data_IF_694889227883
#
_entry.id   IF_694889227883
#
_cell.length_a   1.000
_cell.length_b   1.000
_cell.length_c   1.000
_cell.angle_alpha   90.00
_cell.angle_beta   90.00
_cell.angle_gamma   90.00
#
_symmetry.space_group_name_H-M   'P 1'
#
loop_
_entity.id
_entity.type
_entity.pdbx_description
1 polymer ?
#
# COMPACT_ATOMS: atom_id res chain seq x y z
N UNK A 1 -13.79 18.67 20.48
CA UNK A 1 -11.88 19.29 20.83
C UNK A 1 -12.19 20.34 19.60
N UNK A 2 -11.03 21.18 19.64
CA UNK A 2 -10.30 21.69 18.27
C UNK A 2 -9.91 21.03 17.69
N UNK A 3 -9.81 20.39 16.20
CA UNK A 3 -9.02 20.07 15.51
C UNK A 3 -7.68 20.57 14.55
N UNK A 4 -6.89 20.98 15.94
CA UNK A 4 -5.70 21.34 15.76
C UNK A 4 -4.27 20.33 15.69
N UNK A 5 -3.59 20.76 14.37
CA UNK A 5 -2.37 19.56 14.39
C UNK A 5 -1.31 19.97 15.94
N UNK A 6 -1.38 18.79 16.61
CA UNK A 6 -0.38 18.96 18.06
C UNK A 6 0.91 19.36 17.51
N UNK A 7 1.56 20.33 17.53
CA UNK A 7 2.49 20.63 17.55
C UNK A 7 4.08 20.15 18.50
N UNK A 8 4.82 19.69 18.24
CA UNK A 8 5.97 18.88 19.46
C UNK A 8 7.39 20.41 19.55
N UNK A 9 7.57 20.58 19.81
CA UNK A 9 8.69 21.21 20.01
C UNK A 9 10.07 20.72 20.18
N UNK A 10 11.20 20.78 19.30
CA UNK A 10 12.41 20.29 19.21
C UNK A 10 13.15 20.15 20.99
N UNK A 11 12.61 20.91 21.58
CA UNK A 11 12.85 20.48 22.95
C UNK A 11 12.29 19.39 23.90
N UNK A 12 11.49 18.90 23.20
CA UNK A 12 10.62 17.95 23.23
C UNK A 12 10.99 16.32 23.36
N UNK A 13 12.24 16.42 22.71
CA UNK A 13 12.54 15.03 21.73
C UNK A 13 14.01 14.31 22.66
N UNK A 14 13.55 13.39 22.87
CA UNK A 14 14.70 12.71 23.55
C UNK A 14 16.02 12.89 22.48
N UNK A 15 16.81 13.12 22.77
CA UNK A 15 18.67 13.28 22.11
C UNK A 15 18.77 11.86 21.80
N UNK A 16 18.79 10.52 22.83
CA UNK A 16 18.74 9.55 21.99
C UNK A 16 18.02 9.28 20.57
N UNK A 17 16.48 9.37 20.42
CA UNK A 17 16.08 9.18 19.24
C UNK A 17 16.52 10.17 18.16
N UNK A 18 16.85 11.54 18.00
CA UNK A 18 17.80 11.92 17.63
C UNK A 18 19.24 11.75 16.82
N UNK A 19 20.00 11.07 17.77
CA UNK A 19 20.81 10.41 17.34
C UNK A 19 20.90 9.04 16.17
N UNK A 20 20.17 8.13 16.78
CA UNK A 20 19.70 7.02 15.78
C UNK A 20 19.23 7.25 14.91
N UNK A 21 18.27 8.41 14.48
CA UNK A 21 17.60 8.81 13.26
C UNK A 21 18.50 9.49 12.72
N UNK A 22 19.67 10.72 12.84
CA UNK A 22 21.21 11.20 12.40
C UNK A 22 21.35 9.87 11.64
N UNK A 23 22.21 8.79 12.24
CA UNK A 23 22.93 7.76 11.95
C UNK A 23 22.06 7.01 10.53
N UNK A 24 20.78 6.81 10.35
CA UNK A 24 19.87 6.26 9.56
C UNK A 24 20.23 7.64 8.62
N UNK A 25 19.89 8.36 8.50
CA UNK A 25 20.12 9.80 7.70
C UNK A 25 21.76 9.87 6.89
N UNK A 26 22.74 9.37 7.75
CA UNK A 26 23.77 9.59 7.55
C UNK A 26 24.41 8.34 6.45
N UNK A 27 23.52 6.91 6.85
CA UNK A 27 23.75 5.58 5.92
C UNK A 27 22.96 5.99 4.58
N UNK A 28 22.00 6.31 4.57
CA UNK A 28 21.15 6.19 3.07
C UNK A 28 21.76 7.46 2.97
N UNK A 29 22.75 8.74 3.29
CA UNK A 29 23.07 9.80 1.81
C UNK A 29 24.36 8.96 1.38
N UNK A 30 24.90 7.72 2.30
CA UNK A 30 26.02 7.17 1.76
C UNK A 30 25.56 6.46 0.55
N UNK A 31 24.55 5.90 0.72
CA UNK A 31 24.16 4.31 -0.13
C UNK A 31 23.42 5.24 -1.81
N UNK A 32 22.86 6.42 -1.37
CA UNK A 32 22.31 7.37 -2.79
C UNK A 32 23.63 7.62 -3.77
N UNK A 33 25.02 7.69 -3.22
CA UNK A 33 26.03 7.76 -4.07
C UNK A 33 26.74 6.78 -4.97
N UNK A 34 26.25 5.58 -4.37
CA UNK A 34 26.30 4.24 -5.01
C UNK A 34 25.17 3.44 -5.75
N UNK A 35 25.11 4.41 -6.73
CA UNK A 35 24.11 4.04 -8.09
C UNK A 35 23.14 2.97 -8.34
N UNK A 36 22.47 2.77 -7.08
CA UNK A 36 21.21 1.80 -7.05
C UNK A 36 20.49 2.57 -6.09
N UNK A 37 19.91 3.50 -5.83
CA UNK A 37 19.07 4.03 -5.16
C UNK A 37 17.45 3.57 -5.03
N UNK A 38 17.49 2.33 -4.02
CA UNK A 38 16.23 1.83 -3.27
C UNK A 38 15.96 2.44 -2.96
N UNK A 39 14.60 3.41 -3.12
CA UNK A 39 13.60 4.19 -2.07
C UNK A 39 14.13 4.12 -0.64
N UNK A 40 14.17 5.01 -0.16
CA UNK A 40 14.16 5.30 1.32
C UNK A 40 13.00 4.38 2.29
N UNK A 41 12.10 3.79 1.62
CA UNK A 41 10.99 2.86 2.21
C UNK A 41 11.17 1.71 1.07
N UNK A 42 12.02 1.02 0.62
CA UNK A 42 11.68 -0.33 -0.20
C UNK A 42 12.68 -0.94 0.72
N UNK A 43 11.84 -2.27 1.38
CA UNK A 43 12.50 -3.76 2.03
C UNK A 43 12.89 -3.98 0.74
N UNK A 44 14.28 -4.38 0.47
CA UNK A 44 14.83 -5.55 -0.39
C UNK A 44 14.25 -6.65 -0.77
N UNK A 45 13.18 -6.56 -1.45
CA UNK A 45 12.25 -7.62 -1.44
C UNK A 45 12.97 -9.28 -1.43
N UNK A 46 14.48 -9.44 -1.82
CA UNK A 46 15.37 -10.71 -1.62
C UNK A 46 16.07 -9.33 -0.30
N UNK A 47 15.36 -10.52 0.92
CA UNK A 47 16.14 -9.85 2.16
C UNK A 47 17.42 -10.78 2.13
N UNK A 48 18.35 -10.29 1.19
CA UNK A 48 20.08 -11.40 1.31
C UNK A 48 20.46 -11.61 2.49
N UNK A 49 20.29 -10.38 3.77
CA UNK A 49 20.27 -11.35 5.34
C UNK A 49 19.73 -12.18 6.16
N UNK A 50 18.46 -12.34 5.17
CA UNK A 50 17.78 -14.27 5.64
C UNK A 50 19.32 -14.91 5.42
N UNK A 51 18.62 -15.06 3.89
CA UNK A 51 20.54 -16.07 3.71
C UNK A 51 21.33 -16.05 4.14
N UNK A 52 22.02 -15.12 4.08
CA UNK A 52 23.62 -15.14 4.41
C UNK A 52 23.74 -15.32 6.01
N UNK A 53 22.89 -14.07 6.48
CA UNK A 53 22.77 -14.83 7.95
C UNK A 53 21.80 -15.98 8.94
N UNK A 54 21.18 -16.34 8.16
CA UNK A 54 20.66 -17.66 8.59
C UNK A 54 21.92 -18.71 8.33
N UNK A 55 22.33 -18.90 6.88
CA UNK A 55 23.82 -19.87 6.68
C UNK A 55 24.88 -19.55 7.71
N UNK A 56 25.18 -18.40 7.82
CA UNK A 56 26.05 -18.27 9.12
C UNK A 56 25.50 -18.61 10.72
N UNK A 57 24.39 -18.08 10.97
CA UNK A 57 24.42 -18.78 12.06
C UNK A 57 23.70 -20.63 12.18
N UNK A 58 23.28 -20.88 11.15
CA UNK A 58 22.88 -22.44 10.88
C UNK A 58 24.41 -23.29 11.26
N UNK A 59 25.65 -22.75 10.48
CA UNK A 59 27.24 -22.68 10.58
C UNK A 59 27.55 -22.71 11.96
N UNK A 60 27.11 -21.87 12.66
CA UNK A 60 27.52 -21.54 13.96
C UNK A 60 26.57 -22.06 15.00
N UNK A 61 25.63 -22.80 14.22
CA UNK A 61 24.86 -23.65 14.88
C UNK A 61 25.44 -25.34 15.49
N UNK A 62 25.88 -25.38 13.92
CA UNK A 62 26.13 -27.12 13.65
C UNK A 62 27.51 -26.77 14.39
N UNK A 63 28.34 -26.31 14.52
CA UNK A 63 29.98 -25.70 15.10
C UNK A 63 29.59 -26.20 16.81
N UNK A 64 28.38 -25.03 17.00
CA UNK A 64 28.20 -25.09 18.96
C UNK A 64 27.40 -27.02 19.49
N UNK A 65 27.00 -27.22 18.00
CA UNK A 65 26.33 -28.82 18.34
C UNK A 65 27.23 -29.92 18.19
N UNK A 66 28.49 -29.51 17.39
CA UNK A 66 29.75 -30.58 17.50
C UNK A 66 30.68 -30.34 18.41
N UNK A 67 30.72 -29.01 18.86
CA UNK A 67 31.01 -29.00 20.33
C UNK A 67 30.53 -29.50 21.48
N UNK A 68 29.39 -29.56 21.55
CA UNK A 68 28.20 -30.26 22.48
C UNK A 68 28.30 -31.90 22.15
N UNK A 69 28.36 -31.93 21.34
CA UNK A 69 28.46 -33.43 20.80
C UNK A 69 29.99 -34.15 21.54
N UNK A 70 30.80 -33.01 21.31
CA UNK A 70 32.39 -33.72 21.93
C UNK A 70 32.10 -33.38 23.44
N UNK A 71 31.30 -32.57 24.01
CA UNK A 71 31.31 -31.71 25.44
C UNK A 71 30.62 -33.13 26.22
N UNK A 72 29.57 -33.40 25.03
CA UNK A 72 28.79 -34.98 25.66
C UNK A 72 29.37 -36.27 25.56
N UNK A 73 30.19 -36.39 24.48
CA UNK A 73 30.64 -37.72 24.80
C UNK A 73 32.41 -37.41 25.27
N UNK A 74 32.81 -36.32 25.81
CA UNK A 74 33.92 -35.99 26.91
C UNK A 74 33.26 -36.47 28.13
N UNK A 75 32.19 -35.67 28.32
CA UNK A 75 30.94 -36.31 29.80
C UNK A 75 30.72 -37.41 29.99
N UNK A 76 30.48 -38.32 28.39
CA UNK A 76 30.34 -39.41 28.63
C UNK A 76 31.64 -40.36 29.39
N UNK A 77 32.84 -40.40 29.11
CA UNK A 77 34.11 -40.65 29.32
C UNK A 77 34.06 -40.66 30.81
N UNK A 78 33.93 -39.02 31.09
CA UNK A 78 33.67 -38.80 32.79
C UNK A 78 32.70 -39.78 33.91
N UNK A 79 31.51 -40.07 33.56
CA UNK A 79 30.50 -40.44 33.84
C UNK A 79 30.77 -41.85 33.98
N UNK A 80 31.97 -42.57 33.07
CA UNK A 80 31.69 -44.23 33.46
C UNK A 80 32.42 -44.50 35.03
N UNK A 81 32.62 -43.27 35.60
CA UNK A 81 33.82 -43.55 36.77
C UNK A 81 33.20 -42.75 38.06
N UNK A 82 31.59 -43.12 37.85
CA UNK A 82 31.33 -42.61 39.51
C UNK A 82 29.63 -42.83 39.57
N UNK A 83 29.26 -43.78 40.17
CA UNK A 83 28.38 -44.27 41.08
C UNK A 83 27.23 -44.80 40.86
N UNK A 84 26.18 -45.77 40.48
CA UNK A 84 26.03 -46.63 41.77
C UNK A 84 25.46 -45.82 42.96
N UNK A 85 24.01 -46.03 42.79
CA UNK A 85 23.18 -45.61 44.22
C UNK A 85 22.10 -44.78 44.34
N UNK A 86 20.71 -45.41 44.54
CA UNK A 86 19.72 -44.81 44.80
C UNK A 86 18.53 -44.01 43.74
N UNK A 87 17.33 -45.39 44.22
CA UNK A 87 16.00 -44.73 43.80
C UNK A 87 15.22 -44.12 44.82
N UNK A 88 14.57 -43.35 45.13
CA UNK A 88 13.57 -42.73 45.57
C UNK A 88 12.35 -42.24 45.16
N UNK A 89 11.14 -42.58 45.48
CA UNK A 89 10.24 -42.12 45.03
C UNK A 89 9.11 -40.89 45.57
N UNK A 90 8.09 -40.40 44.81
CA UNK A 90 6.79 -39.68 44.91
C UNK A 90 7.14 -37.94 45.44
N UNK A 91 5.87 -37.33 45.31
CA UNK A 91 4.54 -36.96 45.18
C UNK A 91 3.92 -36.17 44.14
N UNK A 92 2.81 -36.30 43.59
CA UNK A 92 1.83 -35.76 42.83
C UNK A 92 1.46 -34.67 43.98
N UNK A 93 1.30 -33.77 43.99
CA UNK A 93 -0.03 -32.58 44.07
C UNK A 93 0.50 -30.51 43.35
N UNK A 94 0.41 -30.56 42.85
CA UNK A 94 0.22 -28.72 42.70
C UNK A 94 -0.97 -28.36 41.92
N UNK A 95 -2.20 -28.25 42.94
CA UNK A 95 -3.11 -27.43 41.98
C UNK A 95 -3.16 -26.09 41.26
N UNK A 96 -2.96 -25.93 40.06
CA UNK A 96 -3.40 -24.36 39.17
C UNK A 96 -4.25 -24.23 38.84
N UNK A 97 -4.54 -23.14 39.73
CA UNK A 97 -6.33 -22.62 39.30
C UNK A 97 -6.66 -22.70 37.84
N UNK A 98 -7.87 -22.44 37.51
CA UNK A 98 -8.50 -22.63 36.13
C UNK A 98 -8.72 -21.22 35.35
N UNK A 99 -8.83 -20.21 36.36
CA UNK A 99 -9.11 -18.78 36.30
C UNK A 99 -7.92 -18.28 35.09
N UNK A 100 -6.90 -18.42 34.59
CA UNK A 100 -6.09 -17.62 33.86
C UNK A 100 -6.26 -18.56 32.07
N UNK A 101 -6.80 -19.53 32.10
CA UNK A 101 -7.00 -19.77 30.71
C UNK A 101 -8.41 -19.69 30.14
N UNK A 102 -9.61 -18.82 30.97
CA UNK A 102 -10.65 -19.03 30.24
C UNK A 102 -10.66 -17.18 29.95
N UNK A 103 -9.65 -16.41 30.88
CA UNK A 103 -9.21 -14.83 30.07
C UNK A 103 -8.61 -14.99 28.66
N UNK A 104 -8.43 -15.80 28.19
CA UNK A 104 -7.75 -15.86 27.20
C UNK A 104 -8.96 -16.49 25.63
N UNK A 105 -9.65 -16.76 26.01
CA UNK A 105 -10.64 -17.23 24.68
C UNK A 105 -11.65 -16.16 24.88
N UNK A 106 -12.03 -15.10 25.80
CA UNK A 106 -12.83 -14.06 25.57
C UNK A 106 -12.60 -12.98 24.86
N UNK A 107 -12.70 -12.79 23.78
CA UNK A 107 -13.87 -11.66 23.36
C UNK A 107 -14.56 -11.89 22.24
N UNK A 108 -15.32 -12.54 22.66
CA UNK A 108 -16.41 -12.66 21.55
C UNK A 108 -18.26 -12.93 22.11
N UNK A 109 -18.37 -12.28 23.42
CA UNK A 109 -19.95 -11.84 23.89
C UNK A 109 -19.76 -10.79 24.62
N UNK A 110 -20.17 -9.66 24.34
CA UNK A 110 -20.61 -8.56 25.11
C UNK A 110 -21.69 -9.10 26.24
N UNK A 111 -21.48 -8.41 27.22
CA UNK A 111 -22.81 -8.41 28.38
C UNK A 111 -23.92 -7.49 27.84
N UNK A 112 -25.03 -7.50 27.51
CA UNK A 112 -25.89 -6.44 27.52
C UNK A 112 -26.52 -6.29 25.92
N UNK A 113 -26.49 -7.08 24.74
CA UNK A 113 -26.53 -6.89 23.69
C UNK A 113 -28.19 -7.88 23.63
N UNK A 114 -29.39 -6.72 23.34
CA UNK A 114 -30.47 -7.04 22.91
C UNK A 114 -30.48 -8.46 22.15
N UNK A 115 -31.61 -9.56 22.61
CA UNK A 115 -31.19 -10.65 21.85
C UNK A 115 -31.67 -10.48 20.59
N UNK A 116 -30.69 -10.68 19.42
CA UNK A 116 -31.05 -11.09 18.47
C UNK A 116 -31.93 -12.05 17.96
N UNK A 117 -32.82 -11.91 16.93
CA UNK A 117 -33.73 -13.00 17.00
C UNK A 117 -33.10 -13.77 16.22
N UNK A 118 -33.18 -15.45 16.38
CA UNK A 118 -32.99 -16.82 15.74
C UNK A 118 -31.93 -16.61 14.51
N UNK A 119 -30.79 -16.58 14.78
CA UNK A 119 -29.49 -17.45 13.36
C UNK A 119 -30.53 -18.24 12.35
N UNK A 120 -30.43 -17.68 11.12
CA UNK A 120 -31.13 -18.54 10.09
C UNK A 120 -30.01 -19.89 9.74
N UNK A 121 -30.84 -20.78 9.63
CA UNK A 121 -30.60 -22.38 9.58
C UNK A 121 -29.63 -22.55 8.91
N UNK A 122 -29.09 -22.15 7.59
CA UNK A 122 -28.50 -22.08 6.59
C UNK A 122 -26.93 -21.76 7.13
N UNK A 123 -26.81 -20.80 8.23
CA UNK A 123 -25.11 -20.81 8.81
C UNK A 123 -24.51 -21.81 8.82
N UNK A 124 -23.51 -22.43 7.73
CA UNK A 124 -22.32 -23.48 8.14
C UNK A 124 -21.99 -23.57 9.14
N UNK A 125 -21.75 -24.03 10.25
CA UNK A 125 -21.68 -24.87 11.39
C UNK A 125 -19.55 -24.72 11.00
N UNK A 126 -19.51 -23.79 11.07
CA UNK A 126 -17.58 -23.47 11.71
C UNK A 126 -16.96 -24.27 12.11
N UNK A 127 -16.67 -25.08 12.49
CA UNK A 127 -15.64 -25.99 12.57
C UNK A 127 -14.23 -26.26 12.37
N UNK A 128 -13.22 -25.27 13.34
CA UNK A 128 -11.69 -24.82 12.89
C UNK A 128 -11.35 -25.80 14.15
N UNK A 129 -9.86 -26.24 13.50
CA UNK A 129 -8.48 -26.48 15.17
C UNK A 129 -8.45 -24.93 14.69
N UNK A 130 -7.84 -24.70 16.11
CA UNK A 130 -7.48 -23.07 16.63
C UNK A 130 -6.06 -23.30 17.11
N UNK A 131 -5.31 -22.85 16.51
CA UNK A 131 -3.81 -22.94 17.16
C UNK A 131 -3.71 -21.74 18.45
N UNK A 132 -3.53 -22.23 19.66
CA UNK A 132 -3.38 -21.02 20.48
C UNK A 132 -1.75 -20.79 20.93
N UNK A 133 -1.74 -19.60 21.60
CA UNK A 133 -0.60 -19.18 21.70
C UNK A 133 -0.10 -18.10 21.15
N UNK A 134 0.82 -17.27 21.76
CA UNK A 134 1.12 -15.61 21.47
C UNK A 134 2.88 -15.60 21.22
N UNK A 135 3.07 -16.67 22.23
CA UNK A 135 4.87 -16.02 22.76
C UNK A 135 6.11 -16.66 21.85
N UNK A 136 6.66 -15.83 21.71
CA UNK A 136 7.62 -16.01 20.35
C UNK A 136 8.83 -16.31 21.42
N UNK A 137 9.33 -17.55 21.45
CA UNK A 137 10.33 -17.89 22.28
C UNK A 137 11.71 -18.00 21.79
N UNK A 138 12.11 -17.27 23.11
CA UNK A 138 14.16 -16.69 22.95
C UNK A 138 13.81 -15.59 23.24
N UNK A 139 13.03 -14.60 22.92
CA UNK A 139 13.03 -13.02 23.28
C UNK A 139 12.86 -12.74 25.05
N UNK A 140 13.57 -11.64 25.58
CA UNK A 140 13.64 -11.46 26.75
C UNK A 140 12.27 -10.48 27.28
N UNK A 141 12.03 -10.75 28.33
CA UNK A 141 10.26 -9.79 28.69
C UNK A 141 10.69 -8.06 28.80
N UNK A 142 12.37 -7.44 28.53
CA UNK A 142 12.69 -6.35 28.24
C UNK A 142 12.53 -6.13 26.90
N UNK A 143 13.16 -6.66 26.34
CA UNK A 143 12.90 -6.35 24.62
C UNK A 143 11.74 -6.93 24.17
N UNK A 144 10.96 -7.42 24.66
CA UNK A 144 9.46 -7.09 24.18
C UNK A 144 8.54 -6.37 24.93
N UNK A 145 8.83 -5.80 26.13
CA UNK A 145 8.38 -4.06 26.89
C UNK A 145 8.52 -3.18 25.70
N UNK A 146 9.88 -3.25 25.78
CA UNK A 146 10.79 -1.83 24.81
C UNK A 146 10.46 -2.16 23.64
N UNK A 147 10.03 -2.67 22.67
CA UNK A 147 9.61 -2.85 21.05
C UNK A 147 8.02 -2.59 21.54
N UNK A 148 7.15 -3.31 22.24
CA UNK A 148 5.57 -2.76 22.21
C UNK A 148 5.75 -1.39 22.96
N UNK A 149 6.20 -0.76 23.28
CA UNK A 149 6.05 0.76 23.66
C UNK A 149 6.72 1.66 21.93
N UNK A 150 7.86 0.96 21.15
CA UNK A 150 7.96 1.23 20.39
C UNK A 150 7.23 1.85 18.68
N UNK A 151 6.42 0.11 18.61
CA UNK A 151 5.40 -0.73 17.91
C UNK A 151 4.36 0.40 18.04
N UNK A 152 3.78 0.55 19.56
CA UNK A 152 2.64 1.80 19.71
C UNK A 152 3.09 2.86 20.02
N UNK A 153 4.18 4.05 19.78
CA UNK A 153 4.37 5.04 19.76
C UNK A 153 4.32 5.35 17.91
N UNK A 154 4.34 4.27 17.13
CA UNK A 154 4.46 4.24 15.82
C UNK A 154 3.14 4.28 15.32
N UNK A 155 2.12 3.27 15.86
CA UNK A 155 0.95 3.12 15.63
C UNK A 155 -0.20 4.44 16.11
N UNK A 156 0.14 5.16 17.02
CA UNK A 156 -0.25 6.50 17.34
C UNK A 156 0.45 7.58 15.95
N UNK A 157 1.83 7.94 16.08
CA UNK A 157 1.74 8.44 14.75
C UNK A 157 1.04 7.76 13.64
N UNK A 158 0.95 6.81 13.15
CA UNK A 158 -0.11 6.62 12.08
C UNK A 158 -1.14 6.81 11.75
N UNK A 159 -1.86 6.57 13.03
CA UNK A 159 -3.45 7.36 13.54
C UNK A 159 -3.06 8.70 13.26
N UNK A 160 -2.61 9.20 13.61
CA UNK A 160 -2.53 11.45 13.82
C UNK A 160 -2.82 11.74 12.19
N UNK A 161 -1.51 10.93 11.36
CA UNK A 161 -1.48 11.29 10.11
C UNK A 161 -2.62 10.45 9.14
N UNK A 162 -2.92 9.70 9.32
CA UNK A 162 -3.98 8.82 8.84
C UNK A 162 -5.39 9.91 9.12
N UNK A 163 -5.43 10.34 9.83
CA UNK A 163 -6.58 11.57 10.84
C UNK A 163 -6.72 12.47 9.47
N UNK A 164 -5.47 12.85 9.71
CA UNK A 164 -5.04 13.95 8.96
C UNK A 164 -5.55 14.08 7.36
N UNK A 165 -5.34 12.98 6.82
CA UNK A 165 -5.24 12.78 5.45
C UNK A 165 -6.61 12.19 5.22
N UNK A 166 -7.54 12.42 6.17
CA UNK A 166 -8.97 11.55 6.01
C UNK A 166 -8.95 9.73 6.05
N UNK A 167 -7.98 9.72 6.11
CA UNK A 167 -7.65 7.88 5.94
C UNK A 167 -8.43 7.07 6.49
N UNK A 168 -9.21 5.83 6.27
CA UNK A 168 -9.55 5.16 7.10
C UNK A 168 -8.72 4.78 8.07
N UNK A 169 -8.63 4.41 9.34
CA UNK A 169 -7.76 3.71 10.44
C UNK A 169 -8.76 2.71 11.04
N UNK A 170 -8.06 1.56 10.93
CA UNK A 170 -8.57 0.39 11.61
C UNK A 170 -8.82 0.29 12.62
N UNK A 171 -10.34 0.01 12.99
CA UNK A 171 -11.18 0.15 14.36
C UNK A 171 -10.42 -0.44 15.48
N UNK A 172 -10.13 -2.08 15.17
CA UNK A 172 -9.92 -2.82 15.93
C UNK A 172 -8.59 -2.08 16.45
N UNK A 173 -7.83 -1.76 16.17
CA UNK A 173 -6.51 -0.74 16.62
C UNK A 173 -6.61 0.23 17.45
N UNK A 174 -7.46 1.00 16.59
CA UNK A 174 -8.24 2.34 17.27
C UNK A 174 -8.38 1.91 18.79
N UNK A 175 -9.66 1.16 18.69
CA UNK A 175 -10.07 0.58 20.15
C UNK A 175 -8.96 0.28 20.99
N UNK A 176 -7.77 -0.74 20.90
CA UNK A 176 -6.13 -0.93 21.25
C UNK A 176 -5.56 0.56 22.12
N UNK A 177 -5.23 1.35 20.90
CA UNK A 177 -4.94 2.58 21.41
C UNK A 177 -5.36 3.82 22.13
N UNK A 178 -6.91 3.49 22.73
CA UNK A 178 -7.97 4.38 23.21
C UNK A 178 -7.45 3.47 24.18
N UNK A 179 -8.10 2.38 24.30
CA UNK A 179 -8.15 1.63 26.09
C UNK A 179 -6.72 1.44 26.72
N UNK A 180 -4.99 1.75 25.77
CA UNK A 180 -4.21 2.34 26.39
C UNK A 180 -3.89 3.42 26.88
N UNK A 181 -4.79 4.42 26.46
CA UNK A 181 -4.90 5.96 26.76
C UNK A 181 -5.68 5.91 28.26
N UNK A 182 -6.49 4.93 28.46
CA UNK A 182 -7.89 4.94 29.10
C UNK A 182 -8.92 5.31 29.04
N UNK A 183 -8.70 6.01 27.36
CA UNK A 183 -9.84 6.34 27.10
C UNK A 183 -11.34 5.60 26.28
N UNK A 184 -12.24 5.77 26.14
CA UNK A 184 -12.97 4.89 25.38
C UNK A 184 -13.06 5.37 24.10
N UNK A 185 -13.47 4.06 23.36
CA UNK A 185 -13.23 4.57 21.68
C UNK A 185 -14.79 4.68 21.33
N UNK A 186 -15.00 5.77 20.18
CA UNK A 186 -16.44 5.92 19.92
C UNK A 186 -16.43 6.08 18.22
N UNK A 187 -17.26 5.63 17.71
CA UNK A 187 -17.46 5.63 15.93
C UNK A 187 -17.65 6.84 15.93
N UNK A 188 -18.25 8.06 16.44
CA UNK A 188 -18.63 9.51 16.05
C UNK A 188 -16.97 10.27 15.90
N UNK A 189 -15.94 9.23 16.42
CA UNK A 189 -14.14 9.86 16.29
C UNK A 189 -13.70 9.34 15.06
N UNK A 190 -14.71 8.30 14.19
CA UNK A 190 -13.97 8.01 12.86
C UNK A 190 -13.76 9.08 11.72
N UNK A 191 -12.73 9.34 11.11
CA UNK A 191 -12.67 9.77 10.48
C UNK A 191 -12.86 9.11 8.59
N UNK A 192 -13.20 9.24 7.83
CA UNK A 192 -13.60 8.35 7.01
C UNK A 192 -13.59 9.62 5.76
N UNK A 193 -12.68 9.14 4.57
CA UNK A 193 -12.88 9.91 3.97
C UNK A 193 -14.21 10.00 2.76
N UNK A 194 -14.12 11.58 2.92
CA UNK A 194 -15.48 11.96 1.68
C UNK A 194 -15.25 11.04 0.06
N UNK A 195 -15.96 10.14 0.13
CA UNK A 195 -16.56 9.62 -1.27
C UNK A 195 -17.87 9.83 -2.26
N UNK A 196 -17.33 10.59 -3.26
CA UNK A 196 -18.36 11.35 -4.01
C UNK A 196 -18.99 9.72 -4.47
N UNK A 197 -20.01 9.70 -4.45
CA UNK A 197 -20.89 8.53 -5.06
C UNK A 197 -20.92 8.35 -6.42
N UNK A 198 -20.99 7.12 -6.55
CA UNK A 198 -21.28 6.76 -8.20
C UNK A 198 -22.23 7.47 -8.76
N UNK A 199 -22.14 7.83 -9.64
CA UNK A 199 -23.50 8.31 -10.71
C UNK A 199 -24.55 7.04 -10.46
N UNK A 200 -25.83 7.01 -11.02
CA UNK A 200 -26.91 6.25 -10.94
C UNK A 200 -27.00 6.40 -12.10
N UNK A 201 -27.71 4.95 -12.75
CA UNK A 201 -28.07 4.63 -14.15
C UNK A 201 -28.47 5.75 -14.51
N UNK A 202 -28.19 6.52 -15.67
CA UNK A 202 -28.53 7.61 -16.23
C UNK A 202 -28.20 9.19 -16.18
N UNK A 203 -27.82 9.08 -14.69
CA UNK A 203 -27.40 10.64 -14.46
C UNK A 203 -25.67 10.58 -15.27
N UNK A 204 -25.63 12.46 -15.71
CA UNK A 204 -24.41 12.24 -16.00
C UNK A 204 -23.67 12.76 -15.40
N UNK A 205 -22.59 11.95 -15.51
CA UNK A 205 -21.02 11.89 -14.05
C UNK A 205 -20.40 13.01 -14.77
N UNK A 206 -20.38 13.96 -15.56
CA UNK A 206 -19.72 15.27 -15.59
C UNK A 206 -20.64 16.61 -15.64
N UNK A 207 -21.66 16.38 -14.87
CA UNK A 207 -22.68 17.34 -14.82
C UNK A 207 -22.14 18.65 -13.69
N UNK A 208 -22.03 19.73 -13.87
CA UNK A 208 -21.89 20.89 -12.93
C UNK A 208 -23.04 21.67 -11.78
N UNK A 209 -23.98 20.52 -12.04
CA UNK A 209 -25.88 21.08 -10.80
C UNK A 209 -25.03 20.35 -9.56
N UNK A 210 -25.12 21.20 -8.76
CA UNK A 210 -24.66 20.85 -7.22
C UNK A 210 -23.12 21.03 -6.99
N UNK A 211 -22.35 21.75 -7.81
CA UNK A 211 -21.12 21.69 -7.30
C UNK A 211 -21.78 23.08 -6.21
N UNK A 212 -20.76 23.24 -5.12
CA UNK A 212 -20.82 23.87 -4.22
C UNK A 212 -20.72 25.20 -4.82
N UNK A 213 -21.19 26.23 -4.55
CA UNK A 213 -20.74 27.46 -4.71
C UNK A 213 -19.59 28.00 -4.01
N UNK A 214 -19.00 29.39 -4.45
CA UNK A 214 -18.09 30.01 -4.24
C UNK A 214 -17.54 30.18 -2.72
N UNK A 215 -17.42 29.96 -1.74
CA UNK A 215 -17.36 30.52 -0.45
C UNK A 215 -16.73 31.53 -0.07
N UNK A 216 -15.98 31.94 -1.48
CA UNK A 216 -15.11 33.13 -0.74
C UNK A 216 -13.86 32.89 0.06
N UNK A 217 -13.20 32.16 -0.08
CA UNK A 217 -12.31 31.67 1.31
C UNK A 217 -10.98 32.51 0.33
N UNK A 218 -9.75 32.78 0.88
CA UNK A 218 -8.30 33.27 0.88
C UNK A 218 -7.57 32.30 0.61
N UNK A 219 -6.84 31.80 -0.29
CA UNK A 219 -5.87 30.34 -0.21
C UNK A 219 -4.66 31.44 -0.27
N UNK A 220 -3.75 31.21 0.55
CA UNK A 220 -2.11 31.45 0.39
C UNK A 220 -1.30 30.53 0.59
N UNK A 221 -0.16 29.71 -0.23
CA UNK A 221 1.09 29.12 0.01
C UNK A 221 1.92 29.70 0.99
N UNK A 222 2.21 28.84 2.38
CA UNK A 222 3.58 29.30 2.54
C UNK A 222 4.12 28.15 3.14
N UNK A 223 5.67 28.27 3.05
CA UNK A 223 6.56 26.87 3.16
C UNK A 223 6.17 25.73 2.19
N UNK A 224 5.21 25.52 1.42
CA UNK A 224 4.33 24.61 0.86
C UNK A 224 3.09 24.43 1.60
N UNK A 225 2.26 24.68 2.46
CA UNK A 225 1.42 24.35 2.98
C UNK A 225 0.10 25.35 2.96
N UNK A 226 -0.74 25.44 2.08
CA UNK A 226 -2.09 26.42 1.81
C UNK A 226 -2.78 26.18 2.90
N UNK A 227 -2.67 27.65 3.01
CA UNK A 227 -3.41 28.13 4.38
C UNK A 227 -4.84 28.68 3.80
N UNK A 228 -5.91 28.92 4.52
CA UNK A 228 -7.23 28.85 4.05
C UNK A 228 -7.34 30.75 4.95
N UNK A 229 -7.63 31.50 4.45
CA UNK A 229 -8.41 32.78 4.87
C UNK A 229 -9.71 32.77 4.93
N UNK A 230 -10.72 33.29 5.99
CA UNK A 230 -12.02 34.06 5.36
C UNK A 230 -11.93 34.92 4.77
N UNK A 231 -11.57 35.61 4.87
CA UNK A 231 -11.60 37.06 3.89
C UNK A 231 -10.30 38.01 3.35
N UNK A 232 -10.44 38.58 2.46
CA UNK A 232 -9.39 39.30 2.40
C UNK A 232 -8.26 39.88 3.30
N UNK A 233 -9.25 40.80 4.81
CA UNK A 233 -8.89 41.67 5.44
C UNK A 233 -8.09 40.43 6.64
N UNK A 234 -8.47 39.40 6.58
CA UNK A 234 -7.45 38.26 7.85
C UNK A 234 -6.55 37.55 6.78
N UNK A 235 -6.82 37.72 5.43
CA UNK A 235 -5.49 37.48 4.71
C UNK A 235 -4.36 38.31 5.22
N UNK A 236 -4.59 39.67 5.21
CA UNK A 236 -3.87 40.83 5.24
C UNK A 236 -3.34 40.96 6.77
N UNK A 237 -4.19 40.67 7.74
CA UNK A 237 -4.05 40.36 9.07
C UNK A 237 -3.05 39.22 9.72
N UNK A 238 -2.85 38.42 8.56
CA UNK A 238 -1.79 36.85 8.20
C UNK A 238 -2.46 36.04 9.49
N UNK A 239 -3.39 36.10 9.47
CA UNK A 239 -4.66 35.19 10.73
C UNK A 239 -5.63 33.83 9.93
N UNK A 240 -4.84 33.07 9.56
CA UNK A 240 -5.82 31.77 9.09
C UNK A 240 -6.89 30.83 10.01
N UNK A 241 -8.04 30.73 9.24
CA UNK A 241 -8.75 30.31 9.88
C UNK A 241 -8.22 28.35 10.75
N UNK A 242 -9.18 28.18 11.54
CA UNK A 242 -8.71 27.28 12.54
C UNK A 242 -8.68 25.97 11.91
N UNK A 243 -7.91 25.51 11.25
CA UNK A 243 -7.77 24.19 10.63
C UNK A 243 -6.39 23.51 11.26
N UNK A 244 -6.38 22.36 10.99
CA UNK A 244 -5.09 21.57 11.21
C UNK A 244 -3.87 21.94 10.51
N UNK A 245 -3.38 22.62 10.29
CA UNK A 245 -2.29 22.44 9.43
C UNK A 245 -1.08 21.76 9.48
N UNK A 246 -0.49 20.66 9.01
CA UNK A 246 0.34 20.01 9.37
C UNK A 246 2.08 21.34 9.39
N UNK A 247 3.09 20.82 10.40
CA UNK A 247 4.01 21.42 10.98
C UNK A 247 5.33 20.79 10.42
N UNK A 248 6.08 21.24 9.38
CA UNK A 248 7.47 20.39 9.09
C UNK A 248 8.20 20.29 9.57
N UNK A 249 8.64 20.43 11.00
CA UNK A 249 9.55 20.65 12.23
C UNK A 249 8.75 19.10 12.94
N UNK A 250 7.41 18.99 13.09
CA UNK A 250 6.62 18.10 14.07
C UNK A 250 6.83 16.65 13.08
N UNK A 251 6.78 17.14 11.42
CA UNK A 251 6.81 15.85 11.00
C UNK A 251 8.00 15.75 11.00
N UNK A 252 9.00 16.17 11.23
CA UNK A 252 10.94 15.89 10.96
C UNK A 252 11.06 15.11 12.75
N UNK A 253 10.16 15.40 13.35
CA UNK A 253 10.30 14.50 14.67
C UNK A 253 9.61 13.12 14.68
N UNK A 254 8.77 13.26 14.15
CA UNK A 254 7.72 11.96 14.33
C UNK A 254 8.20 11.23 13.10
N UNK A 255 8.95 11.79 12.32
CA UNK A 255 9.61 11.01 11.30
C UNK A 255 10.36 9.98 11.87
N UNK A 256 11.44 10.72 12.62
CA UNK A 256 12.69 10.30 13.19
C UNK A 256 12.31 9.35 14.05
N UNK A 257 11.16 9.33 14.91
CA UNK A 257 10.83 8.23 15.76
C UNK A 257 10.79 7.10 15.22
N UNK A 258 9.72 7.10 13.45
CA UNK A 258 9.79 5.87 13.13
C UNK A 258 11.28 5.69 12.77
N UNK A 259 12.07 6.47 11.84
CA UNK A 259 13.42 5.56 11.46
C UNK A 259 14.43 4.95 12.95
N UNK A 260 14.72 5.97 13.78
CA UNK A 260 14.92 5.37 15.36
C UNK A 260 14.31 3.90 15.78
N UNK A 261 13.22 3.49 15.84
CA UNK A 261 12.59 2.67 15.44
C UNK A 261 12.72 1.22 14.33
N UNK A 262 13.26 1.56 13.70
CA UNK A 262 13.86 0.57 12.08
C UNK A 262 14.77 0.31 12.34
N UNK A 263 15.91 0.90 13.61
CA UNK A 263 17.19 0.85 13.43
C UNK A 263 17.69 -0.01 14.61
N UNK A 264 16.63 0.53 15.90
CA UNK A 264 16.76 -0.40 17.08
C UNK A 264 16.48 -1.88 16.94
N UNK A 265 17.83 -2.29 17.52
CA UNK A 265 17.72 -3.83 17.26
C UNK A 265 16.85 -4.63 17.84
N UNK A 266 16.65 -4.47 18.83
CA UNK A 266 15.67 -5.49 19.81
C UNK A 266 14.75 -5.69 18.80
N UNK A 267 13.80 -4.38 18.82
CA UNK A 267 12.83 -4.47 18.10
C UNK A 267 12.57 -4.85 16.57
N UNK A 268 14.01 -5.33 16.06
CA UNK A 268 13.79 -5.71 14.92
C UNK A 268 14.03 -7.46 14.55
N UNK A 269 14.94 -7.46 15.78
CA UNK A 269 14.61 -8.96 16.23
C UNK A 269 13.51 -9.47 16.66
N UNK A 270 12.65 -8.82 17.62
CA UNK A 270 11.12 -8.83 18.10
C UNK A 270 10.12 -9.11 16.77
N UNK A 271 10.40 -8.27 15.99
CA UNK A 271 9.41 -8.53 14.81
C UNK A 271 9.76 -9.44 13.94
N UNK A 272 11.12 -9.69 13.56
CA UNK A 272 11.38 -10.86 12.70
C UNK A 272 11.08 -11.99 13.26
N UNK A 273 11.00 -12.36 14.52
CA UNK A 273 10.92 -13.56 14.99
C UNK A 273 9.19 -13.46 15.03
N UNK A 274 8.45 -12.57 15.45
CA UNK A 274 6.64 -12.32 15.56
C UNK A 274 6.32 -12.81 14.50
N UNK A 275 6.88 -11.94 13.14
CA UNK A 275 6.82 -12.30 11.98
C UNK A 275 6.53 -14.34 11.21
N UNK A 276 7.74 -14.45 11.40
CA UNK A 276 8.16 -16.06 11.20
C UNK A 276 7.60 -17.04 11.98
N UNK A 277 7.25 -16.53 13.07
CA UNK A 277 5.84 -17.29 14.49
C UNK A 277 4.74 -17.34 13.77
N UNK A 278 3.84 -15.72 13.04
CA UNK A 278 2.71 -15.48 12.28
C UNK A 278 2.23 -16.36 11.28
N UNK A 279 3.59 -16.09 10.68
CA UNK A 279 4.05 -17.62 9.06
C UNK A 279 4.10 -18.58 9.19
N UNK A 280 4.89 -19.57 10.48
CA UNK A 280 4.66 -20.58 10.71
C UNK A 280 3.01 -21.14 11.36
N UNK A 281 2.64 -20.29 12.25
CA UNK A 281 1.38 -20.52 12.44
C UNK A 281 0.25 -20.75 11.64
N UNK A 282 0.33 -19.48 10.67
CA UNK A 282 -0.68 -19.57 9.08
C UNK A 282 -0.16 -21.05 8.67
N UNK A 283 0.97 -21.56 8.50
CA UNK A 283 1.15 -22.74 8.11
C UNK A 283 0.61 -23.87 8.50
N UNK A 284 0.37 -23.86 9.51
CA UNK A 284 0.23 -25.15 10.41
C UNK A 284 -1.34 -25.30 10.36
N UNK A 285 -1.98 -23.46 10.51
CA UNK A 285 -3.66 -23.17 10.15
C UNK A 285 -3.77 -24.21 8.74
N UNK A 286 -3.15 -24.01 7.82
CA UNK A 286 -3.09 -24.39 6.46
C UNK A 286 -3.66 -25.71 6.63
N UNK A 287 -2.18 -26.38 7.14
CA UNK A 287 -2.54 -28.12 7.01
C UNK A 287 -3.31 -28.46 7.83
N UNK A 288 -4.02 -28.08 8.97
CA UNK A 288 -4.82 -28.26 9.85
C UNK A 288 -6.41 -27.84 9.13
N UNK A 289 -6.76 -27.29 8.40
CA UNK A 289 -7.84 -26.54 8.06
C UNK A 289 -8.53 -25.98 6.63
N UNK A 290 -7.33 -26.44 5.70
CA UNK A 290 -7.34 -26.85 4.27
C UNK A 290 -8.72 -27.35 3.58
N UNK A 291 -8.83 -28.65 3.97
CA UNK A 291 -9.55 -29.19 3.62
C UNK A 291 -11.36 -28.75 3.68
N UNK A 292 -11.85 -28.53 5.06
CA UNK A 292 -12.62 -28.09 5.76
C UNK A 292 -12.79 -26.28 5.28
N UNK A 293 -11.99 -25.58 4.85
CA UNK A 293 -12.16 -24.25 4.14
C UNK A 293 -12.36 -24.63 2.37
N UNK A 294 -11.78 -25.64 1.78
CA UNK A 294 -12.55 -26.14 0.46
C UNK A 294 -13.82 -26.73 0.54
N UNK A 295 -14.25 -27.29 1.79
CA UNK A 295 -15.83 -27.84 1.47
C UNK A 295 -16.80 -26.93 2.05
N UNK A 296 -16.22 -25.54 2.65
CA UNK A 296 -17.08 -24.78 2.64
C UNK A 296 -17.28 -23.76 1.49
N UNK A 297 -16.05 -23.62 0.64
CA UNK A 297 -16.08 -23.07 -0.52
C UNK A 297 -17.00 -23.89 -1.65
N UNK A 298 -16.99 -25.24 -1.96
CA UNK A 298 -17.83 -25.99 -2.16
C UNK A 298 -19.46 -25.85 -1.85
N UNK A 299 -19.57 -25.68 -0.57
CA UNK A 299 -20.72 -25.56 0.33
C UNK A 299 -21.55 -23.89 -0.18
N UNK A 300 -20.90 -23.18 -1.02
CA UNK A 300 -21.03 -21.93 -1.46
C UNK A 300 -21.33 -21.79 -3.20
N UNK A 301 -23.19 -22.59 -3.49
CA UNK A 301 -23.15 -22.42 -4.96
C UNK A 301 -22.87 -21.20 -5.86
N UNK A 302 -22.17 -21.31 -7.14
CA UNK A 302 -22.24 -19.79 -8.10
C UNK A 302 -21.02 -19.15 -6.96
N UNK A 303 -20.39 -19.72 -6.63
CA UNK A 303 -19.21 -18.71 -5.52
C UNK A 303 -17.90 -19.21 -6.06
N UNK A 304 -17.28 -18.66 -7.26
CA UNK A 304 -16.30 -19.13 -7.53
C UNK A 304 -15.01 -17.99 -8.05
N UNK A 305 -13.54 -18.21 -8.19
CA UNK A 305 -12.78 -17.31 -9.00
C UNK A 305 -13.20 -16.37 -9.97
N UNK A 306 -14.21 -16.94 -10.71
CA UNK A 306 -14.92 -15.81 -11.67
C UNK A 306 -16.25 -14.67 -11.03
N UNK A 307 -16.70 -15.26 -10.39
CA UNK A 307 -17.92 -14.76 -9.66
C UNK A 307 -17.64 -13.83 -8.57
N UNK A 308 -16.18 -13.32 -8.25
CA UNK A 308 -16.05 -12.54 -7.03
C UNK A 308 -15.48 -11.66 -7.79
N UNK A 309 -16.01 -9.99 -7.08
CA UNK A 309 -15.38 -9.27 -7.62
C UNK A 309 -13.50 -8.45 -6.99
N UNK A 310 -13.21 -8.15 -7.67
CA UNK A 310 -11.75 -7.92 -8.06
C UNK A 310 -11.58 -6.88 -8.32
N UNK A 311 -10.34 -5.61 -7.88
CA UNK A 311 -10.40 -4.61 -8.48
C UNK A 311 -8.40 -4.29 -8.41
N UNK A 312 -8.21 -4.83 -9.80
CA UNK A 312 -6.88 -3.62 -10.19
C UNK A 312 -6.18 -2.74 -9.31
N UNK A 313 -6.06 -2.31 -7.81
CA UNK A 313 -5.66 -1.04 -7.80
C UNK A 313 -4.55 -0.86 -8.59
N UNK A 314 -3.86 -1.05 -8.90
CA UNK A 314 -2.07 -0.70 -9.82
C UNK A 314 -2.17 -0.97 -10.72
N UNK A 315 -2.65 0.01 -11.39
CA UNK A 315 -2.42 0.03 -12.99
C UNK A 315 -2.67 1.37 -13.66
N UNK A 316 -1.15 1.81 -14.62
CA UNK A 316 -1.03 3.22 -15.42
C UNK A 316 -2.53 3.36 -16.36
N UNK A 317 -2.60 4.15 -16.56
CA UNK A 317 -4.26 4.40 -17.56
C UNK A 317 -3.28 4.11 -18.59
N UNK A 318 -2.12 4.51 -19.50
CA UNK A 318 -0.98 4.26 -20.49
C UNK A 318 -0.75 2.78 -20.68
N UNK A 319 -1.18 1.92 -19.67
CA UNK A 319 -1.08 0.87 -19.57
C UNK A 319 -1.91 -0.61 -19.60
N UNK A 320 -3.34 0.41 -19.54
CA UNK A 320 -4.77 -0.64 -18.82
C UNK A 320 -4.53 -1.23 -20.57
N UNK A 321 -4.41 -1.22 -21.64
CA UNK A 321 -4.62 -1.97 -22.59
C UNK A 321 -3.54 -3.32 -22.91
N UNK A 322 -4.31 -4.36 -23.23
CA UNK A 322 -3.67 -5.33 -24.34
C UNK A 322 -2.54 -5.21 -25.11
N UNK A 323 -1.15 -5.92 -25.53
CA UNK A 323 -0.28 -5.14 -26.23
C UNK A 323 -1.37 -5.74 -27.51
N UNK A 324 -1.38 -6.90 -27.53
CA UNK A 324 -2.40 -6.80 -29.14
C UNK A 324 -3.81 -6.42 -29.48
N UNK A 325 -4.54 -5.62 -28.65
CA UNK A 325 -5.49 -4.24 -28.36
C UNK A 325 -5.06 -3.26 -29.01
N UNK A 326 -3.82 -2.73 -28.55
CA UNK A 326 -3.10 -1.13 -28.61
C UNK A 326 -2.66 -1.63 -30.33
N UNK A 327 -2.40 -3.22 -30.55
CA UNK A 327 -1.77 -3.23 -32.46
C UNK A 327 -2.67 -3.41 -32.89
N UNK A 328 -3.86 -3.74 -33.30
CA UNK A 328 -5.05 -3.82 -33.77
C UNK A 328 -5.42 -2.42 -34.07
N UNK A 329 -5.59 -1.85 -32.57
CA UNK A 329 -6.11 -0.17 -32.50
C UNK A 329 -4.94 0.69 -34.27
N UNK A 330 -4.00 0.61 -33.46
CA UNK A 330 -2.77 1.27 -34.28
C UNK A 330 -3.27 0.95 -36.15
N UNK A 331 -3.32 -0.58 -35.97
CA UNK A 331 -3.76 -0.87 -37.30
C UNK A 331 -5.02 -0.39 -38.46
N UNK A 332 -5.86 -0.39 -37.30
CA UNK A 332 -7.47 0.09 -38.05
C UNK A 332 -7.14 1.21 -38.24
N UNK A 333 -6.73 2.48 -36.96
CA UNK A 333 -6.35 3.54 -37.45
C UNK A 333 -5.63 4.47 -38.90
N UNK A 334 -4.69 3.81 -38.67
CA UNK A 334 -4.24 3.89 -40.14
C UNK A 334 -4.54 3.37 -40.98
N UNK A 335 -5.86 2.37 -41.07
CA UNK A 335 -6.21 1.82 -42.44
C UNK A 335 -7.66 2.76 -42.72
N UNK A 336 -8.10 3.62 -41.79
CA UNK A 336 -9.12 4.45 -42.04
C UNK A 336 -9.27 5.80 -41.76
N UNK A 337 -8.10 6.26 -40.85
CA UNK A 337 -7.94 7.46 -40.85
C UNK A 337 -6.39 8.06 -41.32
N UNK A 338 -5.56 7.53 -41.78
CA UNK A 338 -4.41 8.04 -42.48
C UNK A 338 -3.66 8.94 -43.00
N UNK A 339 -4.60 10.06 -43.78
CA UNK A 339 -5.27 11.19 -43.87
C UNK A 339 -5.23 12.24 -42.68
N UNK A 340 -5.60 12.16 -41.67
CA UNK A 340 -5.83 12.96 -40.32
C UNK A 340 -4.41 13.80 -39.96
N UNK A 341 -4.36 14.36 -39.54
CA UNK A 341 -3.37 15.54 -38.98
C UNK A 341 -3.67 15.07 -37.40
N UNK A 342 -2.11 14.18 -37.25
CA UNK A 342 -2.48 14.11 -36.16
C UNK A 342 -1.27 14.48 -34.90
N UNK A 343 -0.41 15.98 -35.58
CA UNK A 343 0.84 16.04 -34.99
C UNK A 343 0.87 17.72 -35.40
N UNK A 344 1.91 18.42 -35.17
CA UNK A 344 2.12 19.83 -35.26
C UNK A 344 3.85 20.15 -35.47
N UNK A 345 4.70 19.74 -36.19
CA UNK A 345 6.15 19.96 -35.90
C UNK A 345 6.54 21.17 -36.36
N UNK A 346 7.00 22.65 -35.64
CA UNK A 346 7.52 23.52 -36.31
C UNK A 346 6.68 24.01 -37.45
N UNK A 347 5.33 23.77 -37.26
CA UNK A 347 4.19 24.72 -37.88
C UNK A 347 4.11 24.08 -39.18
N UNK A 348 4.75 23.08 -39.19
CA UNK A 348 3.92 22.21 -40.50
C UNK A 348 3.17 20.66 -39.95
N UNK A 349 2.05 20.59 -40.43
CA UNK A 349 0.88 19.86 -39.81
C UNK A 349 1.22 18.54 -40.63
N UNK A 350 1.36 17.15 -40.02
CA UNK A 350 1.75 16.01 -39.88
C UNK A 350 0.83 15.22 -40.03
N UNK A 351 0.04 14.46 -41.04
CA UNK A 351 -0.60 13.40 -41.43
C UNK A 351 -0.30 12.18 -40.35
N UNK A 352 -1.18 11.42 -40.14
CA UNK A 352 -0.90 9.74 -39.45
C UNK A 352 0.03 9.16 -40.24
N UNK A 353 -0.37 9.12 -41.70
CA UNK A 353 0.41 8.68 -43.07
C UNK A 353 2.25 9.01 -43.19
N UNK A 354 2.01 10.24 -43.00
CA UNK A 354 3.40 10.77 -43.02
C UNK A 354 4.10 10.67 -41.68
N UNK A 355 3.25 10.15 -40.47
CA UNK A 355 4.25 9.60 -39.56
C UNK A 355 4.67 8.40 -39.78
N UNK A 356 3.98 7.55 -40.36
CA UNK A 356 4.44 6.33 -40.33
C UNK A 356 5.91 5.94 -41.72
N UNK A 357 5.64 7.01 -42.55
CA UNK A 357 6.78 7.28 -43.68
C UNK A 357 7.85 7.79 -42.96
N UNK A 358 7.99 8.88 -42.16
CA UNK A 358 8.98 9.43 -41.34
C UNK A 358 9.85 8.23 -40.46
N UNK A 359 9.03 7.32 -39.85
CA UNK A 359 9.35 6.55 -39.10
C UNK A 359 9.88 5.37 -40.10
N UNK A 360 9.87 5.44 -41.40
CA UNK A 360 10.23 4.38 -42.19
C UNK A 360 9.70 3.11 -41.83
N UNK A 361 8.47 2.45 -41.02
CA UNK A 361 7.51 1.87 -40.76
C UNK A 361 6.34 1.70 -41.59
N UNK A 362 5.78 0.40 -41.78
CA UNK A 362 4.81 -0.24 -42.30
C UNK A 362 3.71 -0.69 -40.92
N UNK A 363 2.73 0.26 -40.60
CA UNK A 363 2.01 -0.43 -39.58
C UNK A 363 1.49 -1.69 -39.77
N UNK A 364 1.53 -2.47 -41.03
CA UNK A 364 1.05 -3.93 -41.12
C UNK A 364 2.24 -4.99 -40.83
N UNK A 365 3.83 -4.32 -40.32
CA UNK A 365 4.56 -5.10 -40.28
C UNK A 365 4.62 -4.81 -39.07
N UNK A 366 4.17 -4.18 -38.32
CA UNK A 366 4.19 -3.87 -36.55
C UNK A 366 4.00 -5.61 -35.84
N UNK A 367 4.69 -5.70 -34.99
CA UNK A 367 4.64 -7.13 -34.20
C UNK A 367 4.24 -6.70 -32.87
N UNK A 368 3.48 -7.50 -32.01
CA UNK A 368 3.52 -7.33 -30.48
C UNK A 368 4.55 -6.87 -29.96
N UNK A 369 5.84 -7.88 -30.03
CA UNK A 369 7.02 -7.79 -29.86
C UNK A 369 8.08 -6.23 -30.19
N UNK A 370 7.59 -6.03 -31.39
CA UNK A 370 7.91 -4.39 -32.05
C UNK A 370 7.45 -3.07 -31.07
N UNK A 371 6.33 -3.83 -30.29
CA UNK A 371 5.73 -2.60 -29.39
C UNK A 371 6.67 -2.22 -28.05
N UNK A 372 7.32 -2.96 -27.90
CA UNK A 372 7.70 -2.92 -26.45
C UNK A 372 7.15 -3.13 -25.24
N UNK A 373 5.70 -3.08 -25.40
CA UNK A 373 5.28 -2.93 -24.45
C UNK A 373 5.19 -3.93 -23.05
N UNK A 374 6.22 -4.70 -22.48
CA UNK A 374 6.16 -5.31 -21.84
C UNK A 374 6.40 -5.55 -19.99
N UNK A 375 5.36 -5.25 -19.10
CA UNK A 375 5.34 -5.20 -17.45
C UNK A 375 6.13 -6.07 -17.21
N UNK A 376 7.05 -5.31 -16.28
CA UNK A 376 8.57 -6.19 -16.12
C UNK A 376 8.31 -6.30 -14.46
N UNK A 377 9.09 -6.45 -13.81
CA UNK A 377 9.31 -6.48 -12.20
C UNK A 377 9.88 -4.46 -11.95
N UNK A 378 10.84 -4.58 -12.55
CA UNK A 378 11.56 -3.55 -12.73
C UNK A 378 10.99 -2.28 -13.11
N UNK A 379 9.60 -2.52 -13.68
CA UNK A 379 8.75 -1.04 -14.16
C UNK A 379 7.73 -0.54 -12.66
N UNK A 380 7.62 -0.85 -11.46
CA UNK A 380 6.94 -1.12 -10.91
C UNK A 380 7.00 0.01 -9.71
N UNK A 381 8.76 0.48 -9.12
CA UNK A 381 8.84 1.56 -8.53
C UNK A 381 10.10 2.27 -9.65
N UNK A 382 10.06 2.52 -10.70
CA UNK A 382 10.88 3.10 -11.36
C UNK A 382 9.89 4.08 -12.27
N UNK A 383 9.57 5.36 -12.61
CA UNK A 383 8.77 5.98 -13.40
C UNK A 383 9.42 6.63 -14.88
N UNK A 384 10.52 6.65 -14.70
CA UNK A 384 11.76 6.55 -15.94
C UNK A 384 11.62 5.13 -16.75
N UNK A 385 11.96 4.31 -15.90
CA UNK A 385 11.84 3.07 -16.89
C UNK A 385 10.57 2.44 -17.01
N UNK A 386 9.13 2.71 -16.20
CA UNK A 386 8.15 3.22 -17.10
C UNK A 386 8.14 4.09 -18.34
N UNK A 387 7.97 5.01 -18.20
CA UNK A 387 8.17 5.81 -19.33
C UNK A 387 9.03 5.35 -20.64
N UNK A 388 10.10 5.05 -20.40
CA UNK A 388 10.87 4.25 -21.49
C UNK A 388 10.08 2.86 -22.22
N UNK A 389 9.46 2.39 -21.17
CA UNK A 389 9.24 0.65 -21.70
C UNK A 389 7.68 1.25 -22.43
N UNK A 390 6.51 1.76 -22.41
CA UNK A 390 5.64 2.77 -22.88
C UNK A 390 5.72 3.16 -23.92
N UNK A 391 6.72 3.22 -24.85
CA UNK A 391 7.40 4.20 -25.66
C UNK A 391 7.27 3.13 -26.97
N UNK A 392 5.87 3.15 -27.62
CA UNK A 392 5.56 1.94 -28.30
C UNK A 392 7.07 2.02 -29.73
N UNK A 393 7.65 1.44 -29.82
CA UNK A 393 8.46 0.79 -30.94
C UNK A 393 9.67 2.23 -30.92
N UNK A 394 10.42 2.18 -29.39
CA UNK A 394 11.11 3.41 -29.15
C UNK A 394 10.68 4.87 -29.73
N UNK A 395 9.82 5.20 -29.89
CA UNK A 395 9.27 6.60 -31.02
C UNK A 395 8.52 7.37 -30.05
N UNK A 396 9.02 7.95 -29.56
CA UNK A 396 7.73 8.99 -28.79
C UNK A 396 6.86 9.59 -29.80
N UNK A 397 6.79 9.73 -30.63
CA UNK A 397 5.83 10.59 -31.48
C UNK A 397 4.39 9.47 -31.26
N UNK A 398 4.43 7.94 -31.44
CA UNK A 398 3.36 6.98 -31.45
C UNK A 398 3.01 6.98 -29.88
N UNK A 399 3.84 7.50 -28.95
CA UNK A 399 3.68 6.91 -27.67
C UNK A 399 2.65 8.55 -27.48
N UNK A 400 2.79 9.76 -28.00
CA UNK A 400 2.21 10.95 -28.04
C UNK A 400 0.75 10.93 -28.85
N UNK A 401 0.83 10.15 -29.80
CA UNK A 401 -0.19 10.11 -30.54
C UNK A 401 -1.49 9.21 -29.51
N UNK A 402 -1.10 8.17 -29.34
CA UNK A 402 -1.96 7.34 -28.88
C UNK A 402 -1.95 7.16 -27.11
N UNK A 403 -1.09 7.43 -26.50
CA UNK A 403 -1.11 7.32 -25.12
C UNK A 403 -0.99 8.46 -24.29
N UNK A 404 -1.49 9.80 -24.88
CA UNK A 404 -1.15 10.96 -24.23
C UNK A 404 -2.53 11.43 -24.26
N UNK A 405 -2.56 12.10 -23.27
CA UNK A 405 -4.05 13.26 -23.13
C UNK A 405 -4.03 14.90 -24.09
N UNK A 406 -2.56 14.99 -23.92
CA UNK A 406 -2.31 16.47 -23.92
C UNK A 406 -1.70 16.20 -25.52
N UNK A 407 -2.22 16.26 -26.31
CA UNK A 407 -1.71 16.16 -27.94
C UNK A 407 -2.46 17.05 -29.21
N UNK A 408 -2.04 16.68 -30.60
CA UNK A 408 -2.42 18.05 -31.22
C UNK A 408 -3.89 17.60 -31.65
N UNK A 409 -4.69 15.92 -31.35
CA UNK A 409 -5.89 15.48 -31.36
C UNK A 409 -6.45 15.84 -30.08
N UNK A 410 -5.85 15.95 -28.82
CA UNK A 410 -6.66 16.46 -27.72
C UNK A 410 -6.97 15.17 -26.92
N UNK A 411 -5.57 14.25 -27.41
CA UNK A 411 -5.72 12.73 -26.75
C UNK A 411 -7.25 12.22 -27.04
N UNK A 412 -7.89 12.12 -28.24
CA UNK A 412 -8.84 11.21 -28.80
C UNK A 412 -8.69 9.98 -28.83
N UNK A 413 -7.92 9.72 -29.26
CA UNK A 413 -7.13 8.22 -29.87
C UNK A 413 -7.38 7.47 -28.20
N UNK A 414 -6.41 7.95 -27.16
CA UNK A 414 -6.34 7.53 -25.95
C UNK A 414 -7.44 7.44 -25.44
N UNK A 415 -8.63 8.21 -25.48
CA UNK A 415 -9.62 7.86 -24.69
C UNK A 415 -10.59 6.75 -25.84
N UNK A 416 -10.48 6.63 -26.76
CA UNK A 416 -10.87 5.50 -27.70
C UNK A 416 -10.64 4.39 -27.11
N UNK A 417 -9.11 4.12 -27.08
CA UNK A 417 -8.74 2.88 -26.65
C UNK A 417 -9.06 2.71 -24.95
N UNK A 418 -8.98 3.44 -23.95
CA UNK A 418 -9.57 3.46 -22.54
C UNK A 418 -10.93 3.18 -22.65
N UNK A 419 -12.48 3.63 -23.46
CA UNK A 419 -13.60 3.38 -23.41
C UNK A 419 -13.80 1.84 -24.34
N UNK A 420 -12.88 1.61 -25.22
CA UNK A 420 -12.81 0.26 -25.46
C UNK A 420 -12.58 -0.99 -24.39
N UNK A 421 -11.28 -0.42 -23.35
CA UNK A 421 -11.14 -0.89 -22.78
C UNK A 421 -11.80 -1.48 -21.31
N UNK A 422 -12.70 0.39 -20.64
CA UNK A 422 -13.47 0.36 -20.33
C UNK A 422 -15.05 -0.56 -20.31
N UNK A 423 -15.48 -0.88 -21.60
CA UNK A 423 -16.56 -1.80 -22.07
C UNK A 423 -16.19 -3.02 -22.14
N UNK A 424 -15.13 -3.31 -22.17
CA UNK A 424 -14.93 -5.50 -21.55
C UNK A 424 -14.49 -5.32 -20.22
N UNK A 425 -14.25 -4.39 -19.48
CA UNK A 425 -14.30 -3.85 -17.77
C UNK A 425 -16.44 -4.48 -17.53
N UNK A 426 -16.81 -3.30 -18.13
CA UNK A 426 -18.57 -3.59 -17.81
C UNK A 426 -18.98 -4.93 -18.29
N UNK A 427 -19.03 -5.36 -19.40
CA UNK A 427 -19.27 -6.80 -19.84
C UNK A 427 -18.45 -7.64 -18.56
N UNK A 428 -17.38 -7.52 -18.14
CA UNK A 428 -17.04 -8.00 -16.86
C UNK A 428 -17.80 -8.43 -15.76
N UNK A 429 -18.52 -8.24 -15.21
CA UNK A 429 -19.59 -7.76 -14.22
C UNK A 429 -18.37 -7.92 -12.49
N UNK A 430 -17.69 -8.74 -12.38
CA UNK A 430 -16.72 -8.64 -11.29
C UNK A 430 -15.25 -8.15 -11.12
N UNK A 431 -14.72 -7.48 -12.37
CA UNK A 431 -13.70 -6.83 -12.67
C UNK A 431 -13.91 -5.32 -12.55
N UNK A 432 -12.97 -4.76 -11.81
CA UNK A 432 -12.72 -3.09 -11.48
C UNK A 432 -11.35 -2.92 -11.89
N UNK A 433 -11.15 -1.72 -12.07
CA UNK A 433 -10.28 -1.55 -11.88
C UNK A 433 -9.57 0.66 -11.12
N UNK A 434 -8.32 0.58 -11.06
CA UNK A 434 -8.43 1.94 -10.30
C UNK A 434 -6.88 2.50 -11.27
N UNK A 435 -7.42 2.99 -12.73
CA UNK A 435 -5.73 3.55 -13.22
C UNK A 435 -5.44 4.96 -13.20
N UNK A 436 -4.49 4.98 -12.97
CA UNK A 436 -3.47 5.94 -12.28
C UNK A 436 -3.53 6.91 -13.51
N UNK A 437 -3.36 8.34 -13.65
CA UNK A 437 -3.51 9.74 -14.82
C UNK A 437 -2.51 10.36 -14.22
N UNK A 438 -1.66 10.66 -14.82
CA UNK A 438 -0.63 11.82 -14.06
C UNK A 438 -0.67 13.04 -14.66
N UNK A 439 -0.21 13.89 -13.42
CA UNK A 439 -0.09 15.08 -13.08
C UNK A 439 1.42 15.14 -12.95
N UNK A 440 2.40 16.36 -14.25
CA UNK A 440 3.16 16.58 -13.71
C UNK A 440 4.12 17.85 -13.07
N UNK A 441 2.73 18.39 -12.92
CA UNK A 441 2.63 20.31 -11.63
C UNK A 441 3.93 21.12 -12.75
N UNK A 442 3.88 20.70 -13.79
CA UNK A 442 4.76 21.79 -14.72
C UNK A 442 4.09 22.96 -15.11
N UNK A 443 2.86 23.17 -15.22
CA UNK A 443 1.82 24.36 -15.52
C UNK A 443 0.72 24.04 -14.67
N UNK A 444 0.44 25.57 -13.91
CA UNK A 444 -1.12 25.55 -13.32
C UNK A 444 -2.09 24.75 -14.02
N UNK A 445 -2.18 25.00 -15.70
CA UNK A 445 -3.24 24.79 -16.34
C UNK A 445 -3.29 23.16 -16.81
N UNK A 446 -2.43 22.23 -16.08
CA UNK A 446 -2.53 20.74 -16.30
C UNK A 446 -3.92 20.41 -15.85
N UNK A 447 -4.43 20.70 -14.32
CA UNK A 447 -4.81 20.10 -14.25
C UNK A 447 -6.38 20.15 -15.01
N UNK A 448 -6.93 21.82 -15.50
CA UNK A 448 -7.89 22.07 -16.38
C UNK A 448 -8.07 21.66 -17.32
N UNK A 449 -6.60 21.43 -17.90
CA UNK A 449 -6.60 20.34 -19.64
C UNK A 449 -7.03 19.21 -19.14
N UNK A 450 -6.39 18.79 -18.12
CA UNK A 450 -6.96 17.07 -18.05
C UNK A 450 -8.51 16.51 -17.18
N UNK A 451 -9.01 17.68 -16.91
CA UNK A 451 -10.82 18.02 -16.56
C UNK A 451 -11.53 17.81 -17.66
N UNK A 452 -10.58 18.75 -18.67
CA UNK A 452 -11.47 19.05 -19.76
C UNK A 452 -11.54 18.14 -21.20
N UNK A 453 -10.44 17.22 -21.02
CA UNK A 453 -10.22 16.07 -22.07
C UNK A 453 -11.34 14.93 -21.16
N UNK A 454 -11.98 14.58 -19.82
CA UNK A 454 -12.46 14.02 -19.47
C UNK A 454 -13.84 13.82 -19.76
N UNK A 455 -14.30 15.17 -19.68
CA UNK A 455 -15.41 16.07 -19.93
C UNK A 455 -15.76 15.81 -21.65
N UNK A 456 -14.66 16.50 -22.34
CA UNK A 456 -14.60 16.37 -23.74
C UNK A 456 -15.19 14.87 -24.63
N UNK A 457 -14.38 13.89 -23.76
CA UNK A 457 -14.20 12.59 -24.58
C UNK A 457 -15.50 12.21 -23.66
N UNK A 458 -16.34 12.33 -22.20
CA UNK A 458 -16.60 11.34 -22.03
C UNK A 458 -16.35 10.19 -21.37
N UNK A 459 -15.21 10.04 -20.90
CA UNK A 459 -13.95 9.02 -19.96
C UNK A 459 -14.50 8.39 -18.52
N UNK A 460 -15.60 7.57 -18.61
CA UNK A 460 -16.76 7.35 -17.87
C UNK A 460 -16.74 5.65 -17.32
N UNK A 461 -16.55 5.06 -16.45
CA UNK A 461 -16.93 3.94 -16.29
C UNK A 461 -17.01 3.43 -14.75
N UNK A 462 -18.48 3.07 -14.23
CA UNK A 462 -18.92 2.65 -12.84
C UNK A 462 -17.97 1.20 -12.60
N UNK A 463 -16.97 0.67 -13.44
CA UNK A 463 -15.90 -0.15 -13.48
C UNK A 463 -14.70 0.21 -12.80
N UNK A 464 -14.33 1.12 -13.25
CA UNK A 464 -13.08 2.17 -13.28
C UNK A 464 -12.89 3.82 -12.45
N UNK A 465 -11.78 4.06 -11.37
CA UNK A 465 -12.29 4.20 -10.72
C UNK A 465 -10.47 5.41 -10.83
N UNK A 466 -10.61 7.01 -11.01
CA UNK A 466 -9.04 7.39 -11.45
C UNK A 466 -8.44 7.85 -10.46
N UNK A 467 -7.14 7.23 -10.10
CA UNK A 467 -6.11 7.65 -9.03
C UNK A 467 -5.55 8.84 -10.08
N UNK A 468 -5.14 9.74 -9.39
CA UNK A 468 -4.24 11.37 -9.97
C UNK A 468 -2.73 10.91 -9.30
N UNK A 469 -1.61 10.07 -10.27
CA UNK A 469 0.00 10.20 -9.56
C UNK A 469 0.09 11.31 -10.31
N UNK A 470 1.48 11.87 -9.02
CA UNK A 470 2.26 13.40 -9.31
C UNK A 470 4.21 12.59 -9.38
N UNK A 471 4.08 12.47 -10.96
CA UNK A 471 5.76 11.89 -10.60
C UNK A 471 6.85 12.65 -10.36
N UNK A 472 7.62 12.26 -9.01
CA UNK A 472 8.85 12.73 -8.82
C UNK A 472 10.06 12.96 -10.06
N UNK A 473 9.56 13.60 -10.62
CA UNK A 473 10.88 13.30 -11.82
C UNK A 473 11.73 14.69 -11.13
#
# INVERSE_FOLDING_TARGET
>A
MPRQFPKISLSEVDESVRLLAEKVYASVLKEEDTKDALSMYTVPEDCPIGLHQDREMEMLKEIAEQYSEESTKRKKNFKMKRSQLVSQQFPSSLNINPEWAMSVVTPLLFPGAPVCPSIPENSPEFQRVTISGDYCAGITVEDYEQAAKTLMKALFIREKYSRLAYHRFPRTTAQFLRSAENQKWNVEDEILPDMCPCPREGEDPYTTEGIPDDLNYSLQMKDGIVYVYDDAEALKQQQPHSLPYPDLETFAIDLSHVLAMIVDGPTKTYCHRRLNFVASKFYLHEMLNEMAELKELKGVPHRDFYNVRKVDTHIHAAACMNQKHLLKFIQTTYKTEADRVVLEKGGQMITLKQVFDTLTMDPYDLTVDSLDVHAGRQTFHRFDKFNSKYNPVGASELREIYLKTDNYIKGEYFARIIKEVAHELEESKYQHAEPRMSIYGRSPDEWESLASWFIQHKVHSPNMRWIIQVPRI
#
